data_IF_301684964593
#
_entry.id   IF_301684964593
#
_cell.length_a   1.000
_cell.length_b   1.000
_cell.length_c   1.000
_cell.angle_alpha   90.00
_cell.angle_beta   90.00
_cell.angle_gamma   90.00
#
_symmetry.space_group_name_H-M   'P 1'
#
loop_
_entity.id
_entity.type
_entity.pdbx_description
1 polymer ?
#
# COMPACT_ATOMS: atom_id res chain seq x y z
N UNK A 1 -15.65 -6.20 -3.12
CA UNK A 1 -14.45 -6.70 -2.44
C UNK A 1 -13.25 -5.70 -2.70
N UNK A 2 -12.43 -5.10 -3.48
CA UNK A 2 -11.05 -4.66 -3.88
C UNK A 2 -11.02 -3.74 -2.60
N UNK A 3 -11.53 -2.57 -2.38
CA UNK A 3 -11.09 -1.51 -1.21
C UNK A 3 -11.04 -2.36 0.23
N UNK A 4 -11.27 -3.56 0.37
CA UNK A 4 -11.61 -3.98 1.73
C UNK A 4 -10.35 -4.83 1.80
N UNK A 5 -9.62 -5.58 0.51
CA UNK A 5 -8.72 -6.55 0.29
C UNK A 5 -7.03 -5.56 0.32
N UNK A 6 -7.69 -4.02 -0.22
CA UNK A 6 -6.62 -2.88 -0.33
C UNK A 6 -6.29 -2.50 1.15
N UNK A 7 -7.68 -2.59 2.07
CA UNK A 7 -7.79 -2.13 3.85
C UNK A 7 -6.99 -2.71 4.52
N UNK A 8 -7.38 -4.20 4.35
CA UNK A 8 -7.03 -4.99 5.20
C UNK A 8 -5.02 -4.94 5.29
N UNK A 9 -4.38 -5.11 3.89
CA UNK A 9 -2.95 -4.85 3.90
C UNK A 9 -2.42 -3.57 4.25
N UNK A 10 -3.55 -2.74 3.90
CA UNK A 10 -2.92 -1.30 4.35
C UNK A 10 -2.80 -1.73 6.45
N UNK A 11 -3.84 -2.31 7.29
CA UNK A 11 -4.18 -2.72 8.22
C UNK A 11 -3.05 -3.43 8.88
N UNK A 12 -2.44 -4.38 7.80
CA UNK A 12 -1.34 -5.39 8.59
C UNK A 12 0.04 -4.72 8.42
N UNK A 13 0.28 -3.73 7.73
CA UNK A 13 1.51 -3.11 7.95
C UNK A 13 1.71 -2.54 9.08
N UNK A 14 1.46 -1.33 9.67
CA UNK A 14 1.09 -0.88 10.67
C UNK A 14 1.61 -1.85 11.89
N UNK A 15 1.12 -2.94 11.98
CA UNK A 15 1.46 -3.96 13.45
C UNK A 15 2.56 -4.92 13.01
N UNK A 16 3.17 -5.13 11.92
CA UNK A 16 4.30 -5.77 11.20
C UNK A 16 5.66 -5.34 12.12
N UNK A 17 5.50 -5.74 13.10
CA UNK A 17 7.07 -5.56 13.86
C UNK A 17 8.15 -6.03 13.27
N UNK A 18 8.26 -7.27 12.85
CA UNK A 18 9.19 -8.38 12.09
C UNK A 18 8.64 -8.22 10.62
N UNK A 19 9.75 -8.20 9.68
CA UNK A 19 9.19 -8.46 8.20
C UNK A 19 8.67 -7.74 7.36
N UNK A 20 8.67 -5.77 7.95
CA UNK A 20 8.03 -5.01 7.59
C UNK A 20 8.42 -4.87 5.95
N UNK A 21 9.93 -5.08 5.26
CA UNK A 21 10.44 -4.98 4.48
C UNK A 21 10.35 -5.62 3.66
N UNK A 22 10.03 -7.69 4.26
CA UNK A 22 9.68 -8.67 3.36
C UNK A 22 8.42 -8.69 3.09
N UNK A 23 7.08 -8.00 3.64
CA UNK A 23 6.22 -8.09 3.74
C UNK A 23 5.25 -6.88 2.74
N UNK A 24 6.27 -6.04 2.55
CA UNK A 24 6.48 -4.68 1.58
C UNK A 24 7.08 -5.60 0.11
N UNK A 25 8.26 -6.22 -0.07
CA UNK A 25 8.17 -6.55 -1.03
C UNK A 25 7.48 -8.16 -1.50
N UNK A 26 6.73 -8.69 -0.83
CA UNK A 26 5.55 -9.50 -0.81
C UNK A 26 4.52 -8.39 -1.52
N UNK A 27 4.24 -7.47 -1.51
CA UNK A 27 2.92 -6.72 -1.67
C UNK A 27 3.29 -5.99 -3.36
N UNK A 28 5.24 -6.04 -3.05
CA UNK A 28 5.14 -5.46 -4.77
C UNK A 28 5.28 -6.49 -5.72
N UNK A 29 5.88 -7.52 -5.59
CA UNK A 29 6.19 -8.77 -5.95
C UNK A 29 4.96 -9.62 -6.68
N UNK A 30 3.97 -9.52 -5.39
CA UNK A 30 2.23 -9.60 -5.97
C UNK A 30 1.21 -8.75 -7.05
N UNK A 31 2.23 -7.25 -6.79
CA UNK A 31 1.41 -6.04 -7.49
C UNK A 31 1.02 -6.01 -8.98
N UNK A 32 -0.15 -6.44 -9.35
CA UNK A 32 -0.66 -6.13 -10.80
C UNK A 32 -1.97 -5.10 -10.92
N UNK A 33 -1.93 -4.04 -11.62
CA UNK A 33 -2.64 -3.07 -11.83
C UNK A 33 -4.04 -3.57 -13.04
N UNK A 34 -3.60 -4.53 -13.83
CA UNK A 34 -4.44 -4.71 -14.50
C UNK A 34 -4.86 -6.13 -13.86
N UNK A 35 -5.34 -6.54 -12.93
CA UNK A 35 -5.80 -7.95 -12.84
C UNK A 35 -7.00 -7.81 -12.49
N UNK A 36 -7.65 -9.11 -12.50
CA UNK A 36 -9.37 -9.19 -12.06
C UNK A 36 -9.56 -9.81 -11.09
N UNK A 37 -7.99 -10.21 -10.22
CA UNK A 37 -8.30 -10.91 -8.47
C UNK A 37 -7.83 -9.74 -8.03
N UNK A 38 -8.82 -9.42 -6.78
CA UNK A 38 -8.23 -8.18 -5.79
C UNK A 38 -7.20 -8.07 -5.02
N UNK A 39 -6.43 -9.11 -4.58
CA UNK A 39 -5.25 -8.70 -4.23
C UNK A 39 -4.51 -8.03 -4.70
N UNK A 40 -3.85 -8.55 -5.91
CA UNK A 40 -2.82 -8.01 -6.70
C UNK A 40 -3.20 -6.49 -7.59
N UNK A 41 -4.02 -6.11 -7.29
CA UNK A 41 -4.85 -5.22 -7.51
C UNK A 41 -4.75 -4.44 -6.54
N UNK A 42 -4.98 -4.44 -5.24
CA UNK A 42 -4.83 -3.92 -3.61
C UNK A 42 -2.91 -3.68 -3.25
N UNK A 43 -2.53 -4.86 -3.53
CA UNK A 43 -0.99 -4.71 -3.38
C UNK A 43 -0.49 -3.58 -4.36
N UNK A 44 -1.08 -3.31 -5.54
CA UNK A 44 -0.62 -2.22 -6.38
C UNK A 44 -0.79 -0.92 -6.07
N UNK A 45 -1.82 -0.79 -5.30
CA UNK A 45 -2.42 0.28 -4.74
C UNK A 45 -1.54 0.70 -3.79
N UNK A 46 -1.58 -0.22 -2.60
CA UNK A 46 -0.79 -0.41 -1.76
C UNK A 46 0.54 0.47 -1.89
N UNK A 47 1.53 -0.63 -2.82
CA UNK A 47 2.30 -0.18 -3.20
C UNK A 47 3.07 1.42 -3.90
N UNK A 48 2.12 1.92 -4.94
CA UNK A 48 2.03 2.78 -5.70
C UNK A 48 1.96 4.42 -4.51
N UNK A 49 1.15 4.03 -3.43
CA UNK A 49 0.50 5.02 -2.71
C UNK A 49 1.58 5.54 -1.36
N UNK A 50 1.83 4.12 -0.97
CA UNK A 50 3.57 4.39 -0.17
C UNK A 50 4.85 5.09 -0.92
N UNK A 51 4.74 4.56 -2.07
CA UNK A 51 5.59 4.97 -3.26
C UNK A 51 5.98 6.49 -3.18
N UNK A 52 4.81 6.95 -3.53
CA UNK A 52 4.33 8.69 -3.57
C UNK A 52 4.68 9.23 -2.16
N UNK A 53 4.25 8.49 -1.21
CA UNK A 53 4.17 9.11 0.00
C UNK A 53 5.61 9.12 0.56
N UNK A 54 6.41 8.05 0.48
CA UNK A 54 7.75 7.98 1.32
C UNK A 54 8.98 8.21 0.29
N UNK A 55 9.00 8.20 -0.97
CA UNK A 55 9.95 8.20 -1.90
C UNK A 55 9.57 9.39 -3.49
N UNK A 56 8.24 10.03 -3.20
CA UNK A 56 8.22 10.89 -4.27
C UNK A 56 8.18 10.41 -5.58
N UNK A 57 7.52 9.16 -5.86
CA UNK A 57 7.45 8.98 -7.20
C UNK A 57 6.61 6.92 -7.00
N UNK A 58 5.38 7.47 -8.06
CA UNK A 58 4.96 6.33 -8.23
C UNK A 58 4.76 5.03 -8.16
N UNK A 59 6.63 4.16 -8.50
CA UNK A 59 6.88 2.66 -8.49
C UNK A 59 8.22 3.07 -7.16
N UNK A 60 8.52 1.96 -6.46
CA UNK A 60 9.86 1.24 -5.67
C UNK A 60 10.84 1.34 -6.88
N UNK A 61 11.89 1.68 -7.19
CA UNK A 61 13.19 1.25 -7.85
C UNK A 61 13.81 0.35 -7.12
N UNK A 62 13.67 -1.20 -7.51
CA UNK A 62 14.59 -2.30 -7.27
C UNK A 62 14.03 -2.73 -6.06
N UNK A 63 14.63 -3.76 -5.72
CA UNK A 63 14.27 -4.81 -3.92
C UNK A 63 14.93 -3.84 -3.06
N UNK A 64 15.83 -3.10 -3.09
CA UNK A 64 16.56 -1.94 -2.02
C UNK A 64 15.44 -0.68 -1.50
N UNK A 65 14.75 -0.47 -2.64
CA UNK A 65 13.73 1.15 -2.58
C UNK A 65 13.14 1.28 -1.07
N UNK A 66 13.17 0.48 -0.02
CA UNK A 66 12.25 0.34 1.43
C UNK A 66 13.51 0.29 2.35
N UNK A 67 14.63 -0.41 1.88
CA UNK A 67 15.73 -0.99 3.07
C UNK A 67 16.35 0.83 3.57
N UNK A 68 16.09 1.53 3.05
CA UNK A 68 16.71 3.01 3.60
C UNK A 68 15.62 4.19 4.50
N UNK A 69 14.41 3.38 4.83
CA UNK A 69 13.61 3.88 5.63
C UNK A 69 13.43 3.10 6.84
N UNK A 70 13.30 3.18 7.94
CA UNK A 70 12.85 3.46 8.85
C UNK A 70 11.47 2.57 8.76
N UNK A 71 11.55 1.22 9.83
CA UNK A 71 10.20 0.81 10.02
C UNK A 71 8.95 1.76 10.81
N UNK A 72 9.53 3.17 11.63
CA UNK A 72 8.52 4.49 11.61
C UNK A 72 8.20 4.76 10.86
N UNK A 73 9.13 5.33 9.62
CA UNK A 73 8.62 6.22 8.35
C UNK A 73 7.32 5.41 7.41
N UNK A 74 7.82 4.11 7.51
CA UNK A 74 6.72 2.99 7.16
C UNK A 74 5.76 3.46 7.51
N UNK A 75 5.71 2.96 8.73
CA UNK A 75 4.43 2.56 9.76
C UNK A 75 3.38 3.71 9.62
N UNK A 76 4.28 5.25 9.70
CA UNK A 76 3.77 6.43 9.87
C UNK A 76 2.73 6.21 8.29
N UNK A 77 3.65 6.57 7.43
CA UNK A 77 3.22 6.19 5.94
C UNK A 77 1.95 5.58 5.90
N UNK A 78 2.64 4.36 6.24
CA UNK A 78 1.07 3.60 5.84
C UNK A 78 -0.83 3.95 7.43
N UNK A 79 -0.28 4.40 8.08
CA UNK A 79 -0.99 4.91 9.17
C UNK A 79 -1.66 5.83 8.40
N UNK A 80 -1.03 6.92 7.90
CA UNK A 80 -1.14 7.65 6.74
C UNK A 80 -2.45 7.63 5.94
N UNK A 81 -2.05 7.08 4.92
CA UNK A 81 -2.59 5.80 3.61
C UNK A 81 -4.12 5.98 4.31
N UNK A 82 -3.81 5.15 5.06
CA UNK A 82 -4.96 4.38 5.69
C UNK A 82 -6.02 5.31 6.20
N UNK A 83 -5.45 6.31 7.31
CA UNK A 83 -6.82 7.31 7.71
C UNK A 83 -6.86 8.39 6.52
N UNK A 84 -6.67 8.65 5.52
CA UNK A 84 -7.00 9.19 4.04
C UNK A 84 -8.06 8.64 3.27
N UNK A 85 -7.41 7.23 3.03
CA UNK A 85 -8.75 6.48 3.04
C UNK A 85 -9.88 6.14 3.54
N UNK A 86 -9.74 5.76 4.92
CA UNK A 86 -11.06 6.21 5.63
C UNK A 86 -11.87 7.24 5.58
N UNK A 87 -10.92 8.54 5.45
CA UNK A 87 -11.79 9.91 5.48
C UNK A 87 -12.24 9.66 4.12
N UNK A 88 -12.08 9.39 3.29
CA UNK A 88 -12.36 9.72 1.58
C UNK A 88 -13.68 8.78 1.75
N UNK A 89 -13.86 7.61 2.46
CA UNK A 89 -14.73 6.64 2.38
C UNK A 89 -15.70 6.90 3.17
N UNK A 90 -15.46 8.18 4.11
CA UNK A 90 -16.94 8.42 5.28
C UNK A 90 -17.21 9.57 4.13
N UNK A 91 -16.63 10.30 3.68
CA UNK A 91 -16.85 11.52 3.03
C UNK A 91 -17.85 11.40 1.49
N UNK A 92 -17.74 10.00 0.75
CA UNK A 92 -18.22 9.77 -0.37
C UNK A 92 -17.05 9.85 -1.73
N UNK A 93 -16.53 10.51 -0.90
CA UNK A 93 -14.92 10.45 -2.06
C UNK A 93 -14.42 9.94 -2.46
N UNK A 94 -14.49 8.68 -1.84
CA UNK A 94 -13.75 7.79 -2.15
C UNK A 94 -13.53 7.35 -3.66
N UNK A 95 -12.40 7.29 -4.49
CA UNK A 95 -11.91 6.85 -5.49
C UNK A 95 -12.04 5.15 -5.31
N UNK A 96 -13.06 4.36 -6.09
CA UNK A 96 -13.33 2.66 -6.03
C UNK A 96 -11.69 1.97 -6.29
N UNK A 97 -11.21 1.22 -6.30
CA UNK A 97 -10.13 0.69 -6.60
C UNK A 97 -10.47 -0.45 -7.94
N UNK A 98 -9.75 0.21 -8.96
CA UNK A 98 -10.53 -0.18 -10.18
C UNK A 98 -9.37 -0.82 -10.82
N UNK A 99 -9.69 -1.95 -11.60
CA UNK A 99 -8.56 -2.56 -12.41
C UNK A 99 -8.74 -1.30 -13.59
N UNK A 100 -7.72 -0.84 -14.08
CA UNK A 100 -7.75 -0.31 -15.48
C UNK A 100 -8.02 -1.11 -16.79
#
# INVERSE_FOLDING_TARGET
MRDVEYRAELTELPFSEEQLHELLEVFRTGARKESLIPNPVANWHVITKLSEQLLGKLWPEGERAWEKLSNDEIHDAARLVLKRNTTALKAGTHEPIQSG
#
